data_IF_523422458488
#
_entry.id   IF_523422458488
#
_cell.length_a   1.000
_cell.length_b   1.000
_cell.length_c   1.000
_cell.angle_alpha   90.00
_cell.angle_beta   90.00
_cell.angle_gamma   90.00
#
_symmetry.space_group_name_H-M   'P 1'
#
loop_
_entity.id
_entity.type
_entity.pdbx_description
1 polymer ?
#
# COMPACT_ATOMS: atom_id res chain seq x y z
N UNK A 1 13.61 56.50 -20.59
CA UNK A 1 13.83 55.73 -20.56
C UNK A 1 13.70 55.08 -20.40
N UNK A 2 13.52 54.89 -19.98
CA UNK A 2 13.51 53.75 -19.56
C UNK A 2 13.25 53.06 -18.93
N UNK A 3 13.40 52.06 -18.58
CA UNK A 3 13.63 51.70 -18.13
C UNK A 3 13.27 50.49 -17.76
N UNK A 4 13.39 50.55 -17.52
CA UNK A 4 13.01 49.37 -17.29
C UNK A 4 13.36 48.45 -17.33
N UNK A 5 13.02 48.56 -17.07
CA UNK A 5 13.10 47.46 -16.98
C UNK A 5 13.08 46.43 -16.04
N UNK A 6 13.00 46.21 -15.62
CA UNK A 6 13.01 45.25 -15.01
C UNK A 6 12.48 44.23 -14.57
N UNK A 7 12.09 44.87 -14.78
CA UNK A 7 12.18 43.14 -13.97
C UNK A 7 11.77 42.34 -13.88
N UNK A 8 11.80 42.12 -14.12
CA UNK A 8 11.74 41.03 -14.23
C UNK A 8 12.07 40.37 -13.49
N UNK A 9 12.28 39.60 -13.43
CA UNK A 9 12.82 39.16 -13.23
C UNK A 9 12.25 38.35 -11.98
N UNK A 10 12.04 38.11 -12.17
CA UNK A 10 11.81 37.64 -11.19
C UNK A 10 11.23 36.42 -10.90
N UNK A 11 11.40 36.05 -11.15
CA UNK A 11 11.02 35.42 -11.07
C UNK A 11 11.26 33.91 -10.69
N UNK A 12 10.91 33.47 -11.07
CA UNK A 12 10.89 32.97 -10.70
C UNK A 12 11.54 32.05 -10.43
N UNK A 13 11.49 31.47 -9.77
CA UNK A 13 11.96 31.13 -9.33
C UNK A 13 11.34 30.39 -8.48
N UNK A 14 11.22 30.15 -8.35
CA UNK A 14 10.26 29.17 -8.19
C UNK A 14 10.43 28.21 -8.28
N UNK A 15 10.46 27.43 -8.43
CA UNK A 15 10.48 26.74 -8.32
C UNK A 15 10.33 25.32 -7.65
N UNK A 16 10.83 25.35 -7.35
CA UNK A 16 10.94 24.51 -7.07
C UNK A 16 10.60 23.81 -6.23
N UNK A 17 10.56 22.95 -5.71
CA UNK A 17 10.61 22.52 -5.78
C UNK A 17 10.22 21.02 -5.57
N UNK A 18 10.10 20.89 -4.99
CA UNK A 18 9.78 20.04 -5.25
C UNK A 18 9.86 19.08 -4.64
N UNK A 19 9.55 18.23 -4.36
CA UNK A 19 9.55 17.66 -4.12
C UNK A 19 9.70 16.35 -4.29
N UNK A 20 9.64 16.08 -4.33
CA UNK A 20 10.38 14.90 -3.71
C UNK A 20 10.36 14.18 -3.22
N UNK A 21 9.91 14.33 -2.27
CA UNK A 21 10.02 13.25 -1.71
C UNK A 21 9.87 12.32 -2.04
N UNK A 22 8.92 11.87 -1.77
CA UNK A 22 8.28 10.87 -2.64
C UNK A 22 8.97 9.91 -2.38
N UNK A 23 9.37 9.53 -2.77
CA UNK A 23 9.86 8.44 -2.72
C UNK A 23 9.44 7.62 -2.33
N UNK A 24 9.82 7.53 -1.29
CA UNK A 24 9.24 7.01 -0.28
C UNK A 24 8.95 5.84 -0.46
N UNK A 25 8.62 5.38 -0.30
CA UNK A 25 8.06 4.07 -0.62
C UNK A 25 8.36 3.38 0.18
N UNK A 26 9.14 3.05 0.87
CA UNK A 26 9.36 1.95 1.65
C UNK A 26 8.59 1.96 2.66
N UNK A 27 8.56 0.17 3.59
CA UNK A 27 8.03 0.09 4.34
C UNK A 27 8.10 0.61 5.39
N UNK A 28 7.88 1.26 6.31
CA UNK A 28 8.25 2.18 7.79
C UNK A 28 7.40 1.34 8.46
N UNK A 29 8.29 0.26 9.74
CA UNK A 29 7.19 0.37 11.08
C UNK A 29 6.84 1.43 11.77
N UNK A 30 7.29 2.40 11.45
CA UNK A 30 6.31 3.51 12.27
C UNK A 30 4.85 4.25 11.03
N UNK A 31 4.39 3.55 10.17
CA UNK A 31 3.42 4.00 9.51
C UNK A 31 2.45 3.84 10.11
N UNK A 32 0.96 4.36 10.51
CA UNK A 32 -0.06 4.45 11.38
C UNK A 32 -0.57 3.33 10.72
N UNK A 33 -1.46 2.47 11.64
CA UNK A 33 -2.08 1.87 11.27
C UNK A 33 -4.01 1.69 11.15
N UNK A 34 -4.08 1.94 10.07
CA UNK A 34 -5.47 2.60 9.44
C UNK A 34 -6.45 1.78 8.67
N UNK A 35 -7.51 1.03 9.26
CA UNK A 35 -8.85 0.59 8.73
C UNK A 35 -9.05 1.18 7.31
N UNK A 36 -8.74 2.50 6.88
CA UNK A 36 -9.10 2.88 5.73
C UNK A 36 -8.20 2.52 4.35
N UNK A 37 -6.76 1.72 4.97
CA UNK A 37 -6.30 1.12 3.61
C UNK A 37 -7.14 -0.13 3.22
N UNK A 38 -8.05 -0.73 3.61
CA UNK A 38 -8.49 -1.95 3.45
C UNK A 38 -9.97 -1.41 2.89
N UNK A 39 -10.67 -0.20 3.42
CA UNK A 39 -11.79 -0.15 2.84
C UNK A 39 -11.76 0.02 1.26
N UNK A 40 -11.15 0.36 0.84
CA UNK A 40 -10.75 0.90 -0.93
C UNK A 40 -10.91 -0.40 -1.62
N UNK A 41 -10.31 -1.40 -0.77
CA UNK A 41 -9.71 -2.65 -1.59
C UNK A 41 -11.14 -3.51 -2.02
N UNK A 42 -10.63 -4.15 -3.38
CA UNK A 42 -11.82 -4.99 -3.78
C UNK A 42 -13.16 -5.74 -3.21
N UNK A 43 -14.51 -5.62 -3.12
CA UNK A 43 -14.91 -6.71 -2.07
C UNK A 43 -14.42 -7.97 -1.88
N UNK A 44 -14.03 -8.82 -2.99
CA UNK A 44 -13.42 -10.20 -2.81
C UNK A 44 -12.63 -9.89 -1.53
N UNK A 45 -11.36 -8.86 -1.82
CA UNK A 45 -10.40 -9.32 -0.86
C UNK A 45 -10.64 -8.87 0.58
N UNK A 46 -11.62 -7.85 0.57
CA UNK A 46 -12.04 -6.96 2.14
C UNK A 46 -13.07 -8.20 2.88
N UNK A 47 -13.38 -9.13 1.74
CA UNK A 47 -14.12 -10.59 2.26
C UNK A 47 -13.41 -11.53 2.90
N UNK A 48 -12.50 -11.54 2.16
CA UNK A 48 -11.15 -12.53 2.87
C UNK A 48 -10.76 -11.79 3.98
N UNK A 49 -10.21 -10.18 4.07
CA UNK A 49 -10.08 -10.09 5.73
C UNK A 49 -10.54 -9.89 6.84
N UNK A 50 -12.13 -9.94 5.80
CA UNK A 50 -13.00 -10.47 6.72
C UNK A 50 -13.62 -11.69 7.63
N UNK A 51 -12.95 -12.87 6.98
CA UNK A 51 -13.33 -13.95 7.14
C UNK A 51 -12.10 -14.76 7.95
N UNK A 52 -10.73 -13.98 7.91
CA UNK A 52 -9.68 -14.21 8.62
C UNK A 52 -9.31 -13.29 10.13
N UNK A 53 -10.02 -12.41 10.31
CA UNK A 53 -9.84 -11.33 10.94
C UNK A 53 -11.05 -11.56 12.60
N UNK A 54 -11.04 -11.33 13.48
CA UNK A 54 -11.73 -11.61 14.56
C UNK A 54 -12.51 -10.13 14.93
N UNK A 55 -12.08 -9.18 14.89
CA UNK A 55 -12.40 -8.34 14.94
C UNK A 55 -12.21 -7.01 14.02
N UNK A 56 -12.18 -5.65 14.40
CA UNK A 56 -11.50 -4.26 13.33
C UNK A 56 -10.19 -4.49 12.94
N UNK A 57 -9.97 -4.87 11.31
CA UNK A 57 -8.51 -5.02 10.91
C UNK A 57 -7.89 -3.48 10.48
N UNK A 58 -6.51 -3.14 10.77
CA UNK A 58 -6.06 -1.81 10.25
C UNK A 58 -4.96 -2.62 9.29
N UNK A 59 -4.33 -1.73 8.78
CA UNK A 59 -3.46 -2.03 8.11
C UNK A 59 -2.18 -1.11 8.29
N UNK A 60 -1.19 -0.99 7.30
CA UNK A 60 0.17 -0.33 6.69
C UNK A 60 -0.08 0.24 5.48
N UNK A 61 0.53 0.98 4.93
CA UNK A 61 0.31 1.49 3.51
C UNK A 61 0.83 0.57 2.74
N UNK A 62 1.51 -0.29 3.00
CA UNK A 62 2.31 -1.42 1.53
C UNK A 62 1.59 -2.38 1.96
N UNK A 63 0.65 -2.44 2.25
CA UNK A 63 -0.51 -3.89 3.03
C UNK A 63 -0.84 -4.46 1.80
N UNK A 64 -1.41 -3.46 0.92
CA UNK A 64 -1.74 -4.24 -0.39
C UNK A 64 -1.26 -3.09 -1.71
N UNK A 65 -0.98 -4.27 -2.65
CA UNK A 65 -0.23 -3.39 -4.06
C UNK A 65 -0.88 -4.63 -4.83
N UNK A 66 -1.01 -3.08 -5.96
CA UNK A 66 -1.79 -3.58 -7.24
C UNK A 66 -0.72 -3.47 -8.11
N UNK A 67 -0.81 -4.57 -8.97
CA UNK A 67 0.16 -4.89 -10.21
C UNK A 67 -0.82 -4.65 -11.74
N UNK A 68 -0.80 -3.63 -12.11
CA UNK A 68 -2.00 -3.55 -13.47
C UNK A 68 -1.18 -4.24 -14.75
N UNK A 69 -0.14 -4.33 -14.93
CA UNK A 69 0.38 -5.26 -15.63
C UNK A 69 -0.02 -6.90 -15.46
N UNK A 70 -0.35 -7.17 -14.25
CA UNK A 70 -0.57 -8.77 -14.02
C UNK A 70 -1.75 -8.46 -13.57
N UNK A 71 -2.53 -7.52 -13.34
CA UNK A 71 -3.94 -7.45 -12.87
C UNK A 71 -4.10 -8.66 -11.86
N UNK A 72 -2.88 -8.34 -10.65
CA UNK A 72 -3.29 -8.97 -9.87
C UNK A 72 -2.91 -7.70 -8.24
N UNK A 73 -3.73 -8.06 -7.15
CA UNK A 73 -3.02 -7.54 -6.00
C UNK A 73 -2.48 -8.62 -5.10
N UNK A 74 -1.62 -8.27 -4.48
CA UNK A 74 -0.93 -8.84 -3.52
C UNK A 74 -1.13 -8.03 -1.82
N UNK A 75 -1.04 -8.79 -1.21
CA UNK A 75 -1.60 -8.71 0.47
C UNK A 75 -0.54 -9.26 1.11
N UNK A 76 0.10 -8.21 1.66
CA UNK A 76 1.17 -8.95 2.34
C UNK A 76 0.09 -8.81 3.98
N UNK A 77 0.28 -10.18 4.62
CA UNK A 77 0.07 -10.13 5.73
C UNK A 77 0.48 -9.67 7.04
N UNK A 78 1.92 -9.26 6.76
CA UNK A 78 2.72 -9.04 8.02
C UNK A 78 2.14 -7.47 8.42
N UNK A 79 1.69 -6.45 7.18
CA UNK A 79 1.33 -5.22 7.51
C UNK A 79 -0.35 -5.00 7.51
N UNK A 80 -0.62 -6.23 8.05
CA UNK A 80 -2.33 -6.13 8.78
C UNK A 80 -2.33 -6.78 9.97
N UNK A 81 -3.02 -5.56 11.08
CA UNK A 81 -3.23 -6.24 12.07
C UNK A 81 -5.13 -6.58 12.82
N UNK A 82 -5.25 -7.64 13.59
CA UNK A 82 -6.44 -7.63 13.92
C UNK A 82 -6.50 -9.13 14.32
N UNK A 83 -7.05 -9.27 15.29
CA UNK A 83 -7.13 -10.61 16.47
C UNK A 83 -7.63 -11.38 15.22
N UNK A 84 -6.43 -12.74 15.67
CA UNK A 84 -6.95 -13.62 14.79
C UNK A 84 -5.77 -14.41 13.62
N UNK A 85 -4.99 -13.36 13.70
CA UNK A 85 -3.73 -13.67 12.44
C UNK A 85 -2.80 -14.96 12.97
N UNK A 86 -3.15 -15.75 13.47
CA UNK A 86 -1.86 -16.41 14.60
C UNK A 86 -0.73 -16.70 13.38
N UNK A 87 -1.32 -17.24 12.43
CA UNK A 87 -0.69 -17.87 11.36
C UNK A 87 -0.21 -17.28 10.18
N UNK A 88 -0.27 -16.22 9.85
CA UNK A 88 0.63 -15.08 8.92
C UNK A 88 2.09 -15.42 9.16
N UNK A 89 2.46 -15.91 9.81
CA UNK A 89 4.26 -15.49 10.11
C UNK A 89 4.61 -17.08 10.89
N UNK A 90 5.77 -17.33 10.12
CA UNK A 90 6.34 -18.20 10.33
C UNK A 90 8.02 -18.12 10.46
N UNK A 91 8.39 -18.32 12.00
CA UNK A 91 9.00 -17.56 11.78
C UNK A 91 9.82 -16.37 11.21
N UNK A 92 10.81 -15.96 10.70
CA UNK A 92 10.73 -14.80 9.72
C UNK A 92 10.34 -14.46 8.67
N UNK A 93 9.51 -15.56 8.49
CA UNK A 93 8.44 -15.78 7.06
C UNK A 93 7.21 -15.43 7.40
N UNK A 94 6.93 -14.52 6.52
CA UNK A 94 5.13 -13.85 6.42
C UNK A 94 4.51 -14.18 5.10
N UNK A 95 3.16 -14.44 5.75
CA UNK A 95 2.30 -15.18 4.67
C UNK A 95 1.98 -13.84 3.49
N UNK A 96 1.82 -13.96 1.80
CA UNK A 96 1.69 -13.10 0.90
C UNK A 96 0.61 -13.94 0.56
N UNK A 97 -0.48 -12.72 -0.11
CA UNK A 97 -1.84 -13.61 -0.52
C UNK A 97 -1.88 -12.94 -2.01
N UNK A 98 -2.16 -13.91 -3.01
CA UNK A 98 -2.05 -12.95 -4.22
C UNK A 98 -3.97 -13.14 -4.84
N UNK A 99 -4.27 -12.26 -5.33
CA UNK A 99 -5.73 -11.81 -5.78
C UNK A 99 -5.80 -12.03 -7.21
N UNK A 100 -5.88 -12.65 -8.06
CA UNK A 100 -5.73 -12.33 -9.69
C UNK A 100 -7.07 -11.93 -10.21
N UNK A 101 -7.31 -10.91 -11.56
CA UNK A 101 -8.46 -10.53 -12.10
C UNK A 101 -9.25 -11.76 -12.86
N UNK A 102 -10.64 -12.18 -12.51
CA UNK A 102 -11.23 -13.21 -13.49
C UNK A 102 -12.50 -12.33 -14.08
N UNK A 103 -12.32 -11.68 -15.25
CA UNK A 103 -13.71 -11.02 -15.23
C UNK A 103 -13.68 -9.57 -15.17
N UNK A 104 -14.79 -9.10 -14.18
CA UNK A 104 -14.42 -8.12 -13.27
C UNK A 104 -14.45 -8.45 -12.55
N UNK A 105 -14.19 -9.43 -11.75
CA UNK A 105 -13.91 -9.73 -9.93
C UNK A 105 -12.28 -9.97 -9.87
N UNK A 106 -12.15 -10.42 -8.54
CA UNK A 106 -10.85 -10.87 -8.17
C UNK A 106 -10.99 -12.00 -7.26
N UNK A 107 -10.23 -13.38 -7.68
CA UNK A 107 -10.03 -14.64 -6.50
C UNK A 107 -8.51 -14.76 -6.21
N UNK A 108 -8.70 -15.23 -5.62
CA UNK A 108 -7.15 -15.88 -4.48
C UNK A 108 -6.91 -16.79 -5.40
N UNK A 109 -5.32 -16.86 -5.54
CA UNK A 109 -4.57 -17.91 -6.66
C UNK A 109 -3.27 -17.81 -6.14
N UNK A 110 -3.41 -17.73 -4.73
CA UNK A 110 -1.46 -18.20 -4.29
C UNK A 110 -1.58 -17.44 -2.64
N UNK A 111 -1.18 -18.28 -1.67
CA UNK A 111 -0.67 -18.46 -0.83
C UNK A 111 0.70 -18.54 -0.57
N UNK A 112 2.08 -17.87 -0.48
CA UNK A 112 3.03 -17.95 0.09
C UNK A 112 3.79 -17.43 1.14
N UNK A 113 4.92 -18.03 1.46
CA UNK A 113 5.34 -17.71 2.72
C UNK A 113 6.88 -16.78 2.24
N UNK A 114 7.07 -15.29 2.31
CA UNK A 114 8.16 -14.92 1.69
C UNK A 114 8.64 -14.14 3.13
N UNK A 115 10.14 -13.35 2.45
CA UNK A 115 10.54 -12.87 3.95
C UNK A 115 9.59 -11.88 4.68
N UNK A 116 9.61 -11.61 5.85
CA UNK A 116 9.06 -10.41 6.64
C UNK A 116 9.90 -9.24 5.79
N UNK A 117 8.96 -8.12 6.46
CA UNK A 117 9.45 -6.71 5.52
C UNK A 117 10.21 -6.36 6.81
N UNK A 118 9.80 -6.32 8.15
CA UNK A 118 10.67 -6.30 9.40
C UNK A 118 10.34 -6.99 10.21
#
# INVERSE_FOLDING_TARGET
>A
MTMRTSLLALFLQLCSVVAADSMGSSVNKNDPWDPHHIDDLPAEIRQYIAAICKGPPSAQNDFATYSPHEKRWRINLEYLRCEGLAEYRRGNRCLDVDFNAVGSRFRLTRKHYADCGF
#
